data_IF_395525363928
#
_entry.id   IF_395525363928
#
_cell.length_a   1.000
_cell.length_b   1.000
_cell.length_c   1.000
_cell.angle_alpha   90.00
_cell.angle_beta   90.00
_cell.angle_gamma   90.00
#
_symmetry.space_group_name_H-M   'P 1'
#
loop_
_entity.id
_entity.type
_entity.pdbx_description
1 polymer ?
#
# COMPACT_ATOMS: atom_id res chain seq x y z
N UNK A 1 45.86 31.40 26.08
CA UNK A 1 46.57 29.86 26.27
C UNK A 1 45.24 29.24 27.02
N UNK A 2 44.78 28.12 26.73
CA UNK A 2 44.24 28.06 25.42
C UNK A 2 42.91 27.29 25.71
N UNK A 3 42.74 27.06 24.34
CA UNK A 3 41.16 26.02 24.25
C UNK A 3 41.60 24.79 23.82
N UNK A 4 41.56 23.77 24.10
CA UNK A 4 41.09 22.78 24.05
C UNK A 4 39.89 22.27 24.75
N UNK A 5 39.38 21.43 23.74
CA UNK A 5 38.84 20.73 22.76
C UNK A 5 38.26 19.39 23.01
N UNK A 6 37.06 19.60 23.51
CA UNK A 6 36.13 18.62 23.33
C UNK A 6 35.72 18.11 22.32
N UNK A 7 36.28 16.96 21.61
CA UNK A 7 35.86 16.40 20.45
C UNK A 7 35.04 15.74 20.90
N UNK A 8 33.53 16.47 19.76
CA UNK A 8 32.48 15.30 20.22
C UNK A 8 32.76 14.35 18.95
N UNK A 9 33.75 12.67 19.60
CA UNK A 9 33.56 11.96 18.97
C UNK A 9 32.32 10.92 19.10
N UNK A 10 31.52 11.09 18.27
CA UNK A 10 30.37 10.41 18.87
C UNK A 10 28.93 10.53 17.09
N UNK A 11 28.92 11.92 16.64
CA UNK A 11 27.81 11.74 15.51
C UNK A 11 28.32 12.17 13.79
N UNK A 12 28.55 10.90 13.62
CA UNK A 12 28.89 10.71 12.29
C UNK A 12 26.77 10.74 12.10
N UNK A 13 26.63 11.48 12.11
CA UNK A 13 24.58 11.40 12.19
C UNK A 13 25.02 10.91 10.27
N UNK A 14 24.12 9.69 10.11
CA UNK A 14 24.01 9.35 9.01
C UNK A 14 23.98 10.15 7.82
N UNK A 15 23.99 10.64 7.51
CA UNK A 15 23.67 11.77 6.08
C UNK A 15 23.03 10.97 5.19
N UNK A 16 21.58 10.98 4.83
CA UNK A 16 21.28 10.41 4.01
C UNK A 16 21.52 11.86 2.60
N UNK A 17 21.54 10.84 1.29
CA UNK A 17 22.10 11.36 0.46
C UNK A 17 20.58 12.15 0.27
N UNK A 18 20.41 13.71 -0.12
CA UNK A 18 19.38 13.86 -0.44
C UNK A 18 18.79 13.67 -1.80
N UNK A 19 19.69 13.66 -2.63
CA UNK A 19 19.40 13.74 -3.90
C UNK A 19 18.92 12.02 -4.28
N UNK A 20 19.33 10.80 -3.56
CA UNK A 20 18.27 9.58 -3.80
C UNK A 20 17.09 9.59 -2.88
N UNK A 21 17.05 10.47 -1.29
CA UNK A 21 15.81 10.82 -1.20
C UNK A 21 14.82 11.66 -1.93
N UNK A 22 15.41 12.40 -2.65
CA UNK A 22 14.46 13.25 -3.83
C UNK A 22 13.40 12.42 -4.61
N UNK A 23 14.55 11.69 -5.15
CA UNK A 23 14.20 10.70 -6.19
C UNK A 23 13.53 9.43 -5.53
N UNK A 24 13.76 8.66 -4.04
CA UNK A 24 12.61 8.03 -3.82
C UNK A 24 11.55 8.79 -3.35
N UNK A 25 11.12 10.00 -2.51
CA UNK A 25 10.02 10.76 -2.40
C UNK A 25 9.00 11.09 -4.07
N UNK A 26 9.64 11.27 -5.06
CA UNK A 26 9.65 11.36 -6.36
C UNK A 26 8.35 10.14 -6.55
N UNK A 27 9.27 9.18 -6.66
CA UNK A 27 8.88 7.86 -7.27
C UNK A 27 7.70 7.52 -6.28
N UNK A 28 7.44 7.54 -4.81
CA UNK A 28 6.51 7.42 -4.25
C UNK A 28 5.01 8.11 -4.60
N UNK A 29 5.11 9.72 -4.94
CA UNK A 29 4.25 10.61 -5.19
C UNK A 29 3.79 9.90 -6.79
N UNK A 30 4.71 9.48 -7.69
CA UNK A 30 4.34 9.03 -9.13
C UNK A 30 3.49 7.83 -8.53
N UNK A 31 3.92 6.76 -8.22
CA UNK A 31 2.98 5.72 -7.93
C UNK A 31 1.95 5.76 -6.89
N UNK A 32 1.41 6.83 -6.14
CA UNK A 32 0.48 7.71 -5.49
C UNK A 32 0.64 7.23 -3.85
N UNK A 33 1.54 6.43 -3.11
CA UNK A 33 2.26 6.36 -1.61
C UNK A 33 1.92 8.00 -1.36
N UNK A 34 1.64 8.33 -0.41
CA UNK A 34 2.11 8.88 0.74
C UNK A 34 3.40 8.90 1.35
N UNK A 35 3.93 10.15 1.91
CA UNK A 35 5.27 9.93 2.25
C UNK A 35 4.95 10.70 4.34
N UNK A 36 5.02 9.64 5.16
CA UNK A 36 5.05 10.58 6.17
C UNK A 36 6.36 10.66 6.95
N UNK A 37 5.90 12.39 6.29
CA UNK A 37 7.23 13.22 6.86
C UNK A 37 7.24 13.18 8.83
N UNK A 38 8.76 13.58 9.09
CA UNK A 38 8.94 13.34 10.11
C UNK A 38 8.37 12.35 11.18
N UNK A 39 8.13 11.00 10.60
CA UNK A 39 7.18 10.12 11.37
C UNK A 39 5.72 9.81 11.56
N UNK A 40 5.30 11.15 11.12
CA UNK A 40 4.01 11.31 11.33
C UNK A 40 2.81 11.07 10.11
N UNK A 41 1.98 10.35 11.20
CA UNK A 41 0.43 10.25 9.70
C UNK A 41 1.11 8.91 8.91
N UNK A 42 -0.11 8.00 7.96
CA UNK A 42 -0.23 7.56 7.32
C UNK A 42 1.00 7.70 6.15
N UNK A 43 1.94 6.28 5.83
CA UNK A 43 2.39 6.51 4.55
C UNK A 43 3.94 5.81 4.86
N UNK A 44 4.71 5.96 3.95
CA UNK A 44 5.99 5.43 3.92
C UNK A 44 6.89 6.27 4.52
N UNK A 45 7.53 6.09 5.64
CA UNK A 45 8.38 6.73 6.65
C UNK A 45 10.08 6.51 5.77
N UNK A 46 10.84 7.46 5.77
CA UNK A 46 12.04 7.11 4.96
C UNK A 46 13.24 7.54 6.38
N UNK A 47 13.99 7.10 6.12
CA UNK A 47 15.17 7.01 7.33
C UNK A 47 16.40 6.48 7.19
N UNK A 48 17.52 6.87 7.46
CA UNK A 48 18.90 6.52 7.21
C UNK A 48 19.07 4.89 7.67
N UNK A 49 19.44 3.79 7.12
CA UNK A 49 19.71 2.32 7.24
C UNK A 49 20.65 2.74 8.73
N UNK A 50 20.79 2.07 9.41
CA UNK A 50 21.97 1.81 10.29
C UNK A 50 21.95 3.28 11.65
N UNK A 51 20.87 3.85 10.90
CA UNK A 51 20.84 4.77 12.11
C UNK A 51 19.66 4.17 13.54
N UNK A 52 19.50 5.15 14.60
CA UNK A 52 18.72 4.48 15.65
C UNK A 52 17.62 4.90 15.11
N UNK A 53 16.66 3.85 14.88
CA UNK A 53 15.13 3.82 14.33
C UNK A 53 14.67 3.81 16.13
N UNK A 54 13.89 4.17 16.20
CA UNK A 54 12.81 3.75 17.36
C UNK A 54 12.11 2.47 17.81
N UNK A 55 12.24 1.42 18.19
CA UNK A 55 11.85 0.31 18.11
C UNK A 55 12.46 -0.67 17.75
N UNK A 56 13.38 -1.57 18.34
CA UNK A 56 13.38 -2.93 18.84
C UNK A 56 13.45 -4.23 17.74
N UNK A 57 13.82 -2.96 16.56
CA UNK A 57 14.07 -4.17 15.19
C UNK A 57 16.10 -4.07 15.06
N UNK A 58 16.33 -5.51 16.32
CA UNK A 58 17.61 -5.81 16.41
C UNK A 58 17.90 -6.59 15.11
N UNK A 59 18.75 -5.63 14.36
CA UNK A 59 18.93 -6.02 12.84
C UNK A 59 20.91 -5.13 12.78
N UNK A 60 21.72 -4.60 13.50
CA UNK A 60 22.68 -3.80 12.96
C UNK A 60 23.79 -4.54 12.69
N UNK A 61 23.86 -5.96 12.34
CA UNK A 61 25.02 -6.60 12.31
C UNK A 61 24.51 -7.37 11.31
N UNK A 62 25.25 -6.87 9.85
CA UNK A 62 25.02 -7.24 8.34
C UNK A 62 24.48 -6.23 7.21
N UNK A 63 24.01 -5.23 7.57
CA UNK A 63 23.45 -4.28 6.53
C UNK A 63 25.03 -3.15 5.62
N UNK A 64 24.97 -3.59 4.85
CA UNK A 64 25.96 -2.27 3.97
C UNK A 64 25.24 -1.12 3.90
N UNK A 65 25.27 -0.04 4.62
CA UNK A 65 24.73 1.12 4.75
C UNK A 65 25.10 2.17 3.36
N UNK A 66 26.38 1.62 3.03
CA UNK A 66 27.17 2.52 1.58
C UNK A 66 26.02 1.69 0.71
N UNK A 67 25.85 0.80 0.43
CA UNK A 67 24.95 0.47 -0.36
C UNK A 67 23.62 0.09 -0.12
N UNK A 68 22.88 0.18 0.90
CA UNK A 68 22.03 0.61 1.13
C UNK A 68 21.54 1.88 1.83
N UNK A 69 21.87 2.86 2.16
CA UNK A 69 21.68 4.13 2.70
C UNK A 69 20.64 4.45 3.48
N UNK A 70 19.42 3.84 2.21
CA UNK A 70 17.74 4.45 3.03
C UNK A 70 17.01 3.07 3.42
N UNK A 71 15.91 3.50 4.48
CA UNK A 71 15.47 2.34 4.88
C UNK A 71 13.80 2.81 4.85
N UNK A 72 13.14 2.10 3.90
CA UNK A 72 11.26 2.58 4.30
C UNK A 72 10.77 1.30 4.83
N UNK A 73 9.59 2.31 5.70
CA UNK A 73 8.85 1.15 6.74
C UNK A 73 7.23 2.20 6.42
N UNK A 74 6.23 1.37 6.18
CA UNK A 74 5.07 1.82 6.26
C UNK A 74 4.42 1.93 7.50
N UNK A 75 3.94 3.15 7.73
CA UNK A 75 3.34 3.48 8.93
C UNK A 75 1.50 3.45 9.12
N UNK A 76 0.89 2.94 9.29
CA UNK A 76 -0.63 2.91 9.60
C UNK A 76 -1.07 4.12 9.44
N UNK A 77 -2.63 3.84 9.74
CA UNK A 77 -3.25 4.85 10.46
C UNK A 77 -2.51 5.17 12.05
N UNK A 78 -2.83 6.68 13.14
CA UNK A 78 -2.32 6.49 14.04
C UNK A 78 -3.39 5.87 15.02
N UNK A 79 -4.39 5.47 14.43
CA UNK A 79 -5.45 4.65 15.13
C UNK A 79 -5.38 3.39 15.25
N UNK A 80 -4.59 2.48 14.08
CA UNK A 80 -3.94 0.85 14.32
C UNK A 80 -2.20 0.92 14.68
N UNK A 81 -1.43 1.84 14.62
CA UNK A 81 -0.76 1.87 15.47
C UNK A 81 -1.00 1.92 16.89
N UNK A 82 -1.70 3.02 17.36
CA UNK A 82 -1.88 3.28 18.73
C UNK A 82 -2.48 1.81 19.37
N UNK A 83 -3.44 1.37 18.45
CA UNK A 83 -3.97 -0.19 18.76
C UNK A 83 -2.73 -1.46 18.88
N UNK A 84 -1.68 -1.59 17.79
CA UNK A 84 -0.98 -2.27 18.03
C UNK A 84 -0.21 -2.17 18.67
N UNK A 85 0.20 -0.86 19.73
CA UNK A 85 0.83 -0.68 20.23
C UNK A 85 0.15 -0.53 21.93
N UNK A 86 -1.43 -0.75 22.25
CA UNK A 86 -1.75 -0.82 23.38
C UNK A 86 -2.47 -2.02 23.30
N UNK A 87 -1.83 -2.94 22.66
CA UNK A 87 -2.56 -4.44 22.47
C UNK A 87 -2.34 -5.03 24.01
N UNK A 88 -3.20 -5.84 24.04
CA UNK A 88 -2.77 -7.51 25.32
C UNK A 88 -2.56 -8.40 23.97
N UNK A 89 -1.94 -9.71 24.80
CA UNK A 89 -1.53 -10.81 24.12
C UNK A 89 -2.32 -11.79 23.40
N UNK A 90 -3.44 -11.22 22.87
CA UNK A 90 -4.83 -12.05 22.21
C UNK A 90 -5.45 -10.91 21.36
N UNK A 91 -5.08 -9.84 20.82
CA UNK A 91 -5.08 -8.85 20.14
C UNK A 91 -4.74 -9.35 18.83
N UNK A 92 -5.76 -8.70 18.02
CA UNK A 92 -5.81 -9.22 16.34
C UNK A 92 -4.81 -7.44 16.02
N UNK A 93 -4.65 -6.75 16.96
CA UNK A 93 -4.34 -5.16 16.15
C UNK A 93 -2.67 -5.13 15.51
N UNK A 94 -1.68 -6.29 16.36
CA UNK A 94 -0.46 -6.22 16.37
C UNK A 94 0.06 -6.86 14.66
N UNK A 95 -0.68 -8.21 14.90
CA UNK A 95 -0.89 -8.68 13.11
C UNK A 95 -1.55 -8.41 12.29
N UNK A 96 -2.90 -7.52 12.58
CA UNK A 96 -3.29 -6.41 11.57
C UNK A 96 -2.48 -5.81 10.87
N UNK A 97 -2.07 -4.29 11.89
CA UNK A 97 -0.83 -3.86 11.43
C UNK A 97 0.93 -4.57 10.63
N UNK A 98 1.55 -5.88 11.15
CA UNK A 98 2.06 -6.20 10.90
C UNK A 98 1.97 -6.25 9.16
N UNK A 99 0.62 -7.10 8.99
CA UNK A 99 0.15 -7.75 7.56
C UNK A 99 0.30 -6.04 6.70
N UNK A 100 -0.23 -4.88 7.26
CA UNK A 100 -0.57 -3.88 6.39
C UNK A 100 0.62 -4.18 5.92
N UNK A 101 1.71 -3.74 6.71
CA UNK A 101 3.12 -2.76 6.39
C UNK A 101 4.05 -3.76 5.68
N UNK A 102 4.09 -5.35 5.96
CA UNK A 102 4.53 -6.16 5.45
C UNK A 102 4.17 -6.01 4.14
N UNK A 103 3.01 -5.67 3.54
CA UNK A 103 2.26 -5.69 2.29
C UNK A 103 2.67 -4.94 1.15
N UNK A 104 2.57 -3.71 2.14
CA UNK A 104 2.86 -2.44 1.32
C UNK A 104 4.43 -2.58 1.59
N UNK A 105 5.62 -2.70 1.85
CA UNK A 105 7.12 -3.04 2.39
C UNK A 105 7.46 -3.87 0.99
N UNK A 106 6.24 -5.00 1.00
CA UNK A 106 7.15 -5.78 -0.43
C UNK A 106 6.58 -5.38 -1.78
N UNK A 107 5.32 -4.61 -1.78
CA UNK A 107 5.01 -3.48 -3.01
C UNK A 107 5.84 -2.73 -3.75
N UNK A 108 6.47 -1.87 -2.55
CA UNK A 108 7.72 -1.18 -2.52
C UNK A 108 9.23 -1.96 -3.19
N UNK A 109 9.66 -2.72 -2.68
CA UNK A 109 10.65 -3.67 -3.23
C UNK A 109 10.31 -3.83 -4.75
N UNK A 110 8.80 -4.26 -4.95
CA UNK A 110 8.66 -5.03 -6.28
C UNK A 110 8.65 -3.56 -7.09
N UNK A 111 8.29 -2.34 -7.31
CA UNK A 111 7.82 -0.99 -8.07
C UNK A 111 9.07 -0.07 -7.94
N UNK A 112 9.78 -0.52 -6.71
CA UNK A 112 10.94 0.81 -6.70
C UNK A 112 12.24 0.90 -7.76
N UNK A 113 12.15 -1.11 -8.25
CA UNK A 113 12.82 -1.12 -9.01
C UNK A 113 12.64 -0.96 -10.87
N UNK A 114 11.16 -1.20 -10.90
CA UNK A 114 10.83 -0.75 -12.06
C UNK A 114 10.59 0.84 -12.13
N UNK A 115 10.44 1.93 -10.93
CA UNK A 115 10.89 3.11 -11.60
C UNK A 115 12.79 3.19 -11.69
N UNK A 116 13.29 2.71 -11.49
CA UNK A 116 15.15 3.16 -11.82
C UNK A 116 15.41 3.54 -10.56
N UNK A 117 15.05 2.69 -9.01
CA UNK A 117 16.09 2.50 -8.27
C UNK A 117 16.22 1.26 -7.42
N UNK A 118 17.54 1.13 -7.09
CA UNK A 118 17.52 -0.30 -6.42
C UNK A 118 17.01 -0.31 -4.80
N UNK A 119 15.96 -1.24 -4.95
CA UNK A 119 15.10 -1.57 -3.62
C UNK A 119 15.42 -3.63 -3.14
N UNK A 120 15.36 -3.54 -2.11
CA UNK A 120 15.28 -5.23 -1.96
C UNK A 120 14.69 -4.97 -0.09
N UNK A 121 14.13 -6.25 -0.12
CA UNK A 121 14.01 -6.77 1.14
C UNK A 121 14.73 -8.16 1.31
N UNK A 122 15.15 -8.28 2.65
CA UNK A 122 15.96 -9.06 2.85
C UNK A 122 14.90 -10.39 3.42
N UNK A 123 14.26 -10.11 4.29
CA UNK A 123 12.50 -10.90 4.84
C UNK A 123 11.70 -10.53 4.91
N UNK A 124 10.93 -11.49 4.81
CA UNK A 124 9.20 -11.05 4.48
C UNK A 124 8.55 -10.02 5.65
N UNK A 125 9.37 -10.04 6.95
CA UNK A 125 9.31 -9.28 7.73
C UNK A 125 9.67 -7.52 8.07
N UNK A 126 11.07 -7.96 6.90
CA UNK A 126 12.00 -6.84 7.33
C UNK A 126 11.51 -5.60 6.42
N UNK A 127 12.17 -4.31 6.76
CA UNK A 127 11.64 -2.92 6.21
C UNK A 127 12.35 -3.18 4.54
N UNK A 128 11.82 -2.49 3.65
CA UNK A 128 12.39 -2.23 2.30
C UNK A 128 14.00 -1.07 2.45
N UNK A 129 14.57 -1.71 1.87
CA UNK A 129 16.02 -1.52 1.71
C UNK A 129 16.32 -0.33 0.72
N UNK A 130 16.40 0.84 0.56
CA UNK A 130 17.07 1.75 -1.18
C UNK A 130 18.47 2.25 -1.07
N UNK A 131 18.97 1.86 -2.30
CA UNK A 131 19.92 2.15 -2.51
C UNK A 131 20.30 2.87 -4.31
N UNK A 132 21.42 3.63 -4.79
CA UNK A 132 21.77 3.82 -6.00
C UNK A 132 21.07 3.25 -6.75
N UNK A 133 20.81 3.59 -8.05
CA UNK A 133 20.28 2.78 -9.20
C UNK A 133 21.48 1.93 -10.02
N UNK A 134 21.29 1.12 -10.24
CA UNK A 134 22.02 0.47 -11.12
C UNK A 134 21.45 0.95 -12.80
N UNK A 135 22.61 1.36 -13.15
CA UNK A 135 22.96 2.11 -14.35
C UNK A 135 22.55 1.25 -15.49
N UNK A 136 22.15 -0.21 -15.63
CA UNK A 136 22.13 -1.20 -16.50
C UNK A 136 20.18 -1.24 -16.40
N UNK A 137 19.73 -0.27 -15.64
CA UNK A 137 18.22 -0.59 -15.95
C UNK A 137 17.24 0.35 -15.68
N UNK A 138 18.21 1.52 -16.77
CA UNK A 138 17.41 3.25 -17.27
C UNK A 138 16.56 2.68 -18.41
N UNK A 139 15.12 2.42 -18.71
CA UNK A 139 14.02 2.71 -19.91
C UNK A 139 13.57 4.16 -19.87
N UNK A 140 13.76 4.80 -20.61
CA UNK A 140 12.78 5.87 -21.16
C UNK A 140 12.06 5.97 -21.91
N UNK A 141 11.18 7.04 -21.67
CA UNK A 141 9.67 7.08 -21.72
C UNK A 141 8.97 7.70 -22.87
N UNK A 142 8.19 7.62 -23.73
CA UNK A 142 7.45 8.31 -24.38
C UNK A 142 5.36 8.31 -23.40
N UNK A 143 5.64 9.44 -23.88
CA UNK A 143 3.49 9.74 -22.87
C UNK A 143 2.88 9.58 -23.62
N UNK A 144 1.21 8.29 -22.93
CA UNK A 144 0.24 8.54 -23.59
C UNK A 144 -0.83 8.32 -22.60
N UNK A 145 -1.50 8.62 -23.54
CA UNK A 145 -2.71 9.38 -22.89
C UNK A 145 -4.34 8.37 -22.58
N UNK A 146 -4.69 7.80 -21.60
CA UNK A 146 -6.05 7.27 -21.10
C UNK A 146 -7.38 7.63 -21.43
N UNK A 147 -8.43 7.54 -21.93
CA UNK A 147 -9.82 7.82 -21.84
C UNK A 147 -10.05 7.97 -20.77
N UNK A 148 -11.20 8.83 -20.65
CA UNK A 148 -11.90 9.09 -18.97
C UNK A 148 -13.49 8.06 -18.90
N UNK A 149 -13.13 7.25 -17.48
CA UNK A 149 -14.31 6.71 -17.19
C UNK A 149 -15.60 7.93 -16.47
N UNK A 150 -16.81 7.25 -16.81
CA UNK A 150 -17.80 8.24 -16.75
C UNK A 150 -18.24 7.79 -15.05
N UNK A 151 -18.84 8.74 -14.11
CA UNK A 151 -18.84 8.64 -12.92
C UNK A 151 -20.45 7.10 -12.59
N UNK A 152 -19.45 6.77 -11.57
CA UNK A 152 -20.57 5.57 -11.45
C UNK A 152 -21.86 6.03 -10.64
N UNK A 153 -23.40 5.29 -10.55
CA UNK A 153 -24.15 5.63 -10.11
C UNK A 153 -24.45 5.11 -9.10
N UNK A 154 -25.37 5.54 -8.04
CA UNK A 154 -26.08 5.43 -6.83
C UNK A 154 -25.34 4.18 -6.06
N UNK A 155 -24.41 4.11 -4.94
CA UNK A 155 -24.10 3.43 -4.17
C UNK A 155 -24.21 2.90 -3.27
N UNK A 156 -24.34 1.73 -2.70
CA UNK A 156 -24.60 0.91 -1.56
C UNK A 156 -23.76 1.95 -0.07
N UNK A 157 -24.33 2.28 0.59
CA UNK A 157 -23.71 3.11 1.32
C UNK A 157 -22.50 2.06 2.27
N UNK A 158 -23.42 0.81 2.75
CA UNK A 158 -22.53 0.01 3.96
C UNK A 158 -21.49 -0.49 3.85
N UNK A 159 -21.35 -1.45 2.48
CA UNK A 159 -20.12 -1.90 1.75
C UNK A 159 -18.89 -0.74 1.25
N UNK A 160 -19.38 0.38 1.08
CA UNK A 160 -18.64 1.77 0.25
C UNK A 160 -18.28 1.97 1.63
N UNK A 161 -19.04 2.40 2.71
CA UNK A 161 -18.44 3.00 4.03
C UNK A 161 -17.23 1.94 5.04
N UNK A 162 -17.84 0.52 5.02
CA UNK A 162 -17.02 -0.21 4.98
C UNK A 162 -15.13 -0.44 4.81
N UNK A 163 -15.37 -0.46 3.24
CA UNK A 163 -13.72 -0.18 2.38
C UNK A 163 -13.52 0.84 2.70
N UNK A 164 -14.03 2.42 2.91
CA UNK A 164 -13.44 3.36 3.16
C UNK A 164 -12.91 3.69 4.73
N UNK A 165 -13.64 3.11 5.44
CA UNK A 165 -13.00 2.67 7.22
C UNK A 165 -11.61 2.30 7.14
N UNK A 166 -12.20 0.90 6.24
CA UNK A 166 -11.01 -0.10 6.64
C UNK A 166 -9.42 0.26 6.05
N UNK A 167 -9.57 1.35 4.40
CA UNK A 167 -8.38 1.60 3.87
C UNK A 167 -8.27 2.72 4.74
N UNK A 168 -8.93 4.02 5.41
CA UNK A 168 -8.27 4.51 6.35
C UNK A 168 -7.66 4.23 7.31
N UNK A 169 -8.38 3.11 8.11
CA UNK A 169 -7.51 1.98 8.92
C UNK A 169 -6.25 1.57 8.24
N UNK A 170 -5.52 1.17 7.43
CA UNK A 170 -4.68 0.54 7.27
C UNK A 170 -3.94 2.14 6.73
N UNK A 171 -4.08 3.06 6.51
CA UNK A 171 -3.18 4.43 6.16
C UNK A 171 -3.46 4.71 4.48
N UNK A 172 -4.28 3.67 3.82
CA UNK A 172 -4.36 3.81 2.29
C UNK A 172 -4.82 4.71 1.67
N UNK A 173 -4.22 6.06 0.83
CA UNK A 173 -5.03 7.29 0.16
C UNK A 173 -6.31 6.83 -0.77
N UNK A 174 -7.45 7.47 -0.69
CA UNK A 174 -8.46 7.14 -1.47
C UNK A 174 -8.54 7.97 -2.34
N UNK A 175 -8.48 7.41 -3.54
CA UNK A 175 -8.66 8.88 -4.86
C UNK A 175 -9.68 9.57 -4.65
N UNK A 176 -9.43 10.82 -4.77
CA UNK A 176 -10.64 12.00 -4.35
C UNK A 176 -11.39 11.94 -5.47
N UNK A 177 -11.11 11.80 -7.01
CA UNK A 177 -11.67 11.93 -8.42
C UNK A 177 -10.94 10.75 -8.64
N UNK A 178 -11.52 10.61 -10.22
CA UNK A 178 -10.59 9.81 -11.23
C UNK A 178 -9.86 10.01 -11.40
N UNK A 179 -8.90 10.83 -11.74
CA UNK A 179 -7.65 11.36 -11.96
C UNK A 179 -6.80 11.41 -10.79
N UNK A 180 -7.12 10.79 -9.28
CA UNK A 180 -6.83 11.54 -8.56
C UNK A 180 -5.58 9.87 -8.03
N UNK A 181 -4.61 9.89 -7.64
CA UNK A 181 -3.86 9.14 -7.22
C UNK A 181 -4.10 8.07 -6.16
N UNK A 182 -4.27 7.18 -6.08
CA UNK A 182 -4.72 5.76 -4.48
C UNK A 182 -5.77 4.65 -5.12
N UNK A 183 -6.44 4.71 -3.74
CA UNK A 183 -7.45 3.30 -3.97
C UNK A 183 -8.36 4.09 -4.87
N UNK A 184 -9.28 3.72 -5.99
CA UNK A 184 -10.19 3.64 -6.35
C UNK A 184 -11.01 3.38 -5.87
N UNK A 185 -12.63 3.64 -5.95
CA UNK A 185 -13.44 2.62 -5.53
C UNK A 185 -15.05 2.71 -6.76
N UNK A 186 -14.75 1.92 -7.51
CA UNK A 186 -16.45 2.05 -8.59
C UNK A 186 -17.25 0.58 -8.03
N UNK A 187 -18.41 0.99 -8.14
CA UNK A 187 -19.24 0.02 -8.12
C UNK A 187 -19.53 -1.43 -9.08
N UNK A 188 -19.62 -2.33 -8.52
CA UNK A 188 -19.69 -3.04 -10.02
C UNK A 188 -21.02 -2.91 -10.06
N UNK A 189 -21.71 -3.13 -11.35
CA UNK A 189 -22.90 -3.10 -12.29
C UNK A 189 -23.78 -4.61 -11.69
N UNK A 190 -25.26 -4.54 -11.44
CA UNK A 190 -25.53 -5.31 -11.15
C UNK A 190 -25.68 -6.43 -12.33
N UNK A 191 -25.40 -8.08 -12.25
CA UNK A 191 -25.06 -8.79 -13.15
C UNK A 191 -25.95 -8.39 -14.17
N UNK A 192 -25.96 -8.53 -15.41
CA UNK A 192 -27.00 -8.73 -16.58
C UNK A 192 -28.14 -9.86 -16.11
N UNK A 193 -29.18 -9.85 -16.03
CA UNK A 193 -29.47 -11.27 -15.85
C UNK A 193 -29.69 -11.46 -14.44
N UNK A 194 -29.78 -10.28 -13.71
CA UNK A 194 -30.23 -10.67 -12.17
C UNK A 194 -31.44 -9.66 -12.06
N UNK A 195 -32.66 -10.41 -11.64
CA UNK A 195 -34.17 -9.85 -11.66
C UNK A 195 -34.08 -8.23 -11.01
N UNK A 196 -34.14 -7.52 -10.83
CA UNK A 196 -34.48 -6.06 -10.15
C UNK A 196 -33.34 -6.16 -9.08
N UNK A 197 -31.94 -6.86 -9.31
CA UNK A 197 -30.92 -6.82 -8.06
C UNK A 197 -31.15 -5.36 -7.17
N UNK A 198 -31.97 -4.54 -7.14
CA UNK A 198 -32.15 -3.24 -6.24
C UNK A 198 -32.71 -3.63 -5.01
N UNK A 199 -33.12 -4.99 -4.87
CA UNK A 199 -34.15 -4.81 -3.57
C UNK A 199 -34.36 -6.45 -2.97
N UNK A 200 -33.36 -7.16 -3.92
CA UNK A 200 -33.39 -9.16 -3.09
C UNK A 200 -32.41 -9.02 -2.03
N UNK A 201 -33.04 -9.44 -0.70
CA UNK A 201 -32.18 -9.45 -0.18
C UNK A 201 -31.13 -10.83 -0.56
N UNK A 202 -30.02 -10.70 -0.22
CA UNK A 202 -29.09 -12.08 -0.59
C UNK A 202 -27.86 -11.65 -1.65
N UNK A 203 -28.23 -10.57 -2.49
CA UNK A 203 -27.02 -10.31 -3.50
C UNK A 203 -26.40 -9.20 -2.52
N UNK A 204 -24.93 -10.07 -2.34
CA UNK A 204 -23.86 -9.53 -2.20
C UNK A 204 -23.39 -7.99 -2.69
N UNK A 205 -23.28 -6.71 -1.64
CA UNK A 205 -23.02 -5.36 -1.64
C UNK A 205 -21.89 -5.71 -1.81
N UNK A 206 -20.80 -5.53 -3.00
CA UNK A 206 -19.92 -5.63 -3.67
C UNK A 206 -18.91 -4.31 -4.04
N UNK A 207 -18.09 -3.87 -3.75
CA UNK A 207 -17.47 -2.89 -4.44
C UNK A 207 -16.09 -3.40 -5.22
N UNK A 208 -15.56 -2.71 -6.23
CA UNK A 208 -14.31 -2.71 -7.18
C UNK A 208 -13.44 -1.94 -6.53
N UNK A 209 -12.02 -2.28 -5.87
CA UNK A 209 -11.48 -1.56 -5.65
C UNK A 209 -10.18 -1.62 -6.73
N UNK A 210 -9.54 -0.60 -7.13
CA UNK A 210 -8.29 -1.06 -8.11
C UNK A 210 -7.51 0.29 -7.38
N UNK A 211 -6.15 0.29 -8.15
CA UNK A 211 -4.99 1.17 -7.54
C UNK A 211 -4.93 2.22 -8.83
N UNK A 212 -4.49 3.57 -8.63
CA UNK A 212 -4.68 4.15 -9.58
C UNK A 212 -3.37 5.26 -9.19
N UNK A 213 -2.26 4.94 -10.05
CA UNK A 213 -1.18 5.76 -10.02
C UNK A 213 -1.43 7.35 -9.98
N UNK A 214 -0.13 7.92 -10.14
CA UNK A 214 -0.32 9.16 -10.55
C UNK A 214 -0.21 9.47 -12.24
N UNK A 215 -0.92 10.67 -12.89
CA UNK A 215 -1.30 10.29 -14.30
C UNK A 215 0.23 10.52 -14.83
N UNK A 216 1.26 11.25 -13.67
CA UNK A 216 2.65 11.67 -13.99
C UNK A 216 3.29 9.90 -14.98
N UNK A 217 3.13 9.17 -14.14
CA UNK A 217 3.81 7.60 -13.76
C UNK A 217 4.06 7.72 -15.63
N UNK A 218 5.47 7.42 -15.13
CA UNK A 218 6.04 6.88 -17.02
C UNK A 218 5.04 6.09 -17.54
N UNK A 219 4.78 5.89 -18.68
CA UNK A 219 3.54 5.18 -19.90
C UNK A 219 4.09 4.07 -20.03
N UNK A 220 5.33 3.75 -19.93
CA UNK A 220 5.70 1.94 -20.39
C UNK A 220 5.37 1.11 -19.91
N UNK A 221 4.53 0.54 -20.71
CA UNK A 221 3.62 -1.06 -20.02
C UNK A 221 4.68 -1.79 -19.26
N UNK A 222 5.65 -1.78 -18.81
CA UNK A 222 6.33 -2.43 -17.77
C UNK A 222 6.26 -1.97 -16.54
N UNK A 223 6.66 -0.82 -16.49
CA UNK A 223 6.85 0.17 -14.83
C UNK A 223 5.08 0.43 -15.17
N UNK A 224 3.96 0.60 -15.77
CA UNK A 224 2.51 0.63 -15.54
C UNK A 224 1.71 -0.55 -14.82
N UNK A 225 2.89 -1.50 -15.67
CA UNK A 225 1.84 -2.87 -14.88
C UNK A 225 2.75 -3.41 -13.20
N UNK A 226 4.19 -3.30 -13.32
CA UNK A 226 4.91 -3.59 -12.37
C UNK A 226 3.89 -3.00 -10.97
N UNK A 227 3.82 -1.53 -10.99
CA UNK A 227 3.14 -0.70 -10.23
C UNK A 227 1.69 -1.24 -9.62
N UNK A 228 1.13 -1.02 -11.01
CA UNK A 228 -1.18 -1.70 -10.94
C UNK A 228 -0.69 -3.15 -10.18
N UNK A 229 0.28 -4.44 -10.12
CA UNK A 229 -0.05 -5.61 -9.79
C UNK A 229 0.36 -5.82 -8.44
N UNK A 230 2.17 -4.78 -7.94
CA UNK A 230 2.71 -4.86 -6.55
C UNK A 230 1.19 -4.22 -5.97
N UNK A 231 0.81 -3.03 -6.58
CA UNK A 231 -0.03 -2.12 -5.28
C UNK A 231 -1.32 -3.20 -5.10
N UNK A 232 -2.32 -3.57 -6.14
CA UNK A 232 -3.22 -4.11 -6.37
C UNK A 232 -3.23 -5.81 -4.77
N UNK A 233 -1.88 -6.25 -5.07
CA UNK A 233 -1.55 -7.39 -4.05
C UNK A 233 -1.46 -6.80 -2.82
N UNK A 234 -1.08 -5.69 -2.48
CA UNK A 234 -0.80 -4.80 -0.92
C UNK A 234 -1.99 -4.44 -0.96
N UNK A 235 -3.00 -3.46 -1.30
CA UNK A 235 -4.00 -2.82 -1.11
C UNK A 235 -4.95 -4.13 -1.02
N UNK A 236 -5.41 -5.39 -1.48
CA UNK A 236 -6.08 -6.59 -1.38
C UNK A 236 -5.91 -6.98 0.12
N UNK A 237 -4.37 -7.37 0.15
CA UNK A 237 -3.92 -7.65 1.46
C UNK A 237 -4.42 -6.94 2.89
N UNK A 238 -3.95 -5.39 2.71
CA UNK A 238 -4.20 -4.76 3.93
C UNK A 238 -5.87 -4.44 3.78
N UNK A 239 -6.89 -4.29 2.88
CA UNK A 239 -8.04 -4.46 2.99
C UNK A 239 -8.80 -5.64 4.12
N UNK A 240 -7.84 -6.68 3.38
CA UNK A 240 -8.20 -8.22 4.40
C UNK A 240 -7.92 -8.24 5.31
N UNK A 241 -6.75 -7.51 5.77
CA UNK A 241 -6.15 -7.37 7.33
C UNK A 241 -7.36 -6.99 8.59
N UNK A 242 -7.93 -5.45 7.01
CA UNK A 242 -8.59 -4.80 8.14
C UNK A 242 -9.98 -5.64 8.52
N UNK A 243 -10.37 -6.52 7.46
CA UNK A 243 -11.58 -7.21 7.95
C UNK A 243 -12.95 -7.43 7.16
N UNK A 244 -12.83 -6.60 5.77
CA UNK A 244 -12.91 -7.00 4.79
C UNK A 244 -12.91 -8.56 4.13
N UNK A 245 -13.80 -8.94 3.52
CA UNK A 245 -13.04 -10.04 2.55
C UNK A 245 -13.21 -9.58 1.08
N UNK A 246 -12.02 -10.17 0.19
CA UNK A 246 -11.39 -9.43 -0.71
C UNK A 246 -11.31 -10.84 -1.95
N UNK A 247 -11.55 -10.73 -3.16
CA UNK A 247 -11.92 -11.60 -4.13
C UNK A 247 -11.54 -11.21 -5.32
N UNK A 248 -10.35 -11.86 -5.96
CA UNK A 248 -10.16 -11.49 -7.62
C UNK A 248 -11.27 -11.53 -8.32
N UNK A 249 -11.69 -11.13 -9.25
CA UNK A 249 -12.52 -10.42 -10.21
C UNK A 249 -11.54 -10.80 -11.86
N UNK A 250 -11.56 -11.87 -12.34
CA UNK A 250 -10.90 -11.49 -13.83
C UNK A 250 -11.58 -11.54 -15.32
N UNK A 251 -12.57 -10.78 -15.65
CA UNK A 251 -13.62 -10.91 -16.56
C UNK A 251 -12.79 -10.91 -18.21
N UNK A 252 -13.47 -11.69 -18.90
CA UNK A 252 -13.31 -12.02 -20.48
C UNK A 252 -12.58 -10.49 -21.20
N UNK A 253 -13.39 -9.55 -20.75
CA UNK A 253 -13.28 -8.23 -21.81
C UNK A 253 -12.85 -6.89 -21.05
N UNK A 254 -12.33 -7.25 -19.67
CA UNK A 254 -11.89 -6.11 -18.80
C UNK A 254 -10.62 -6.38 -18.08
N UNK A 255 -9.87 -5.53 -17.79
CA UNK A 255 -8.87 -5.52 -16.54
C UNK A 255 -9.23 -6.72 -15.11
N UNK A 256 -8.40 -7.14 -14.67
CA UNK A 256 -8.51 -7.82 -13.77
C UNK A 256 -8.83 -6.83 -12.17
N UNK A 257 -9.68 -6.32 -11.34
CA UNK A 257 -10.19 -5.62 -10.39
C UNK A 257 -10.20 -7.05 -9.19
N UNK A 258 -9.99 -6.02 -7.92
CA UNK A 258 -10.65 -6.66 -6.91
C UNK A 258 -12.04 -6.23 -6.33
N UNK A 259 -12.65 -7.37 -5.79
CA UNK A 259 -13.65 -7.49 -5.04
C UNK A 259 -13.61 -7.27 -3.70
N UNK A 260 -14.27 -5.94 -2.85
CA UNK A 260 -14.51 -6.14 -1.70
C UNK A 260 -15.70 -5.97 -0.89
N UNK A 261 -16.56 -6.92 -0.01
CA UNK A 261 -17.44 -6.78 0.74
C UNK A 261 -17.43 -7.16 2.31
N UNK A 262 -18.35 -6.42 2.62
CA UNK A 262 -18.11 -6.24 4.46
C UNK A 262 -18.12 -7.55 4.38
N UNK A 263 -17.93 -8.21 6.14
CA UNK A 263 -18.25 -9.64 6.29
C UNK A 263 -19.96 -9.39 7.54
N UNK A 264 -21.00 -9.50 6.48
CA UNK A 264 -22.39 -9.86 6.89
C UNK A 264 -23.44 -9.51 6.14
N UNK A 265 -23.33 -9.91 4.75
CA UNK A 265 -24.37 -9.64 3.85
C UNK A 265 -24.36 -10.64 2.97
N UNK A 266 -23.78 -11.74 3.27
CA UNK A 266 -23.84 -13.50 2.65
C UNK A 266 -24.91 -13.84 3.08
N UNK A 267 -26.51 -13.62 2.84
CA UNK A 267 -27.17 -14.54 3.23
C UNK A 267 -26.72 -15.77 1.93
N UNK A 268 -26.49 -17.12 2.26
CA UNK A 268 -26.98 -18.16 2.34
C UNK A 268 -25.42 -19.30 2.19
N UNK A 269 -25.52 -19.93 3.88
CA UNK A 269 -25.20 -21.54 3.78
C UNK A 269 -26.14 -21.73 5.18
N UNK A 270 -27.47 -21.70 5.20
CA UNK A 270 -28.17 -22.63 5.76
C UNK A 270 -27.65 -24.25 5.46
N UNK A 271 -27.32 -25.50 6.46
CA UNK A 271 -27.15 -26.71 6.31
C UNK A 271 -28.41 -27.08 6.34
N UNK A 272 -28.56 -27.92 5.09
CA UNK A 272 -30.50 -28.59 4.63
C UNK A 272 -30.67 -29.69 5.77
N UNK A 273 -31.38 -29.30 6.44
CA UNK A 273 -31.63 -30.45 7.60
C UNK A 273 -31.85 -31.20 6.52
N UNK A 274 -30.88 -32.95 6.76
CA UNK A 274 -31.59 -33.76 6.41
C UNK A 274 -32.86 -34.66 7.18
N UNK A 275 -33.92 -34.52 6.52
CA UNK A 275 -35.06 -35.25 6.76
C UNK A 275 -35.15 -36.89 6.00
N UNK A 276 -34.53 -37.71 6.63
CA UNK A 276 -34.84 -39.17 6.59
C UNK A 276 -35.13 -39.85 7.77
#
# INVERSE_FOLDING_TARGET
>A
MGVHGVAAAGARAARVDPLLADRVVEALLLVGLPVAHGGHGPGVHLFATGGAAGDGCGDGDGVDPDRWPLTLRWLCSARLEDAAAAAGADSPWPRTRQVVADSVETALAELLPALGLAAVRETPEGPTRVGPADPAAAAAAPVSTVPPTDPAPHLPAETLAAVRRSAALAGLPLARHPRAAGVALTTCPPVPGAPDAVLTPGVPDVVDVAWHPSPRLPGAPAVSTAVREAMHHAVGSALTACGLRTSWHRPPDSPPHLHADAPGTSAASAPAAAAR
#
